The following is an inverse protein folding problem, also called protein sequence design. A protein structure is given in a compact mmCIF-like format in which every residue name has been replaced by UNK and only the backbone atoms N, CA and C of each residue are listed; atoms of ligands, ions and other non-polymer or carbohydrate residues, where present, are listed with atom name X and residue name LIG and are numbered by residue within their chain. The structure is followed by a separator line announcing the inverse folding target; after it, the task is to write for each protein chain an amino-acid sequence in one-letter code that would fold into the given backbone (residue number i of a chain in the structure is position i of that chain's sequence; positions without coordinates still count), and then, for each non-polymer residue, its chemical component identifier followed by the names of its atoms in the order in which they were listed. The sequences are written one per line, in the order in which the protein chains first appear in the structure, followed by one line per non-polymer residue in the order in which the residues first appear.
data_IF_676476488790
#
_entry.id   IF_676476488790
#
_cell.length_a   1.000
_cell.length_b   1.000
_cell.length_c   1.000
_cell.angle_alpha   90.00
_cell.angle_beta   90.00
_cell.angle_gamma   90.00
#
_symmetry.space_group_name_H-M   'P 1'
#
loop_
_entity.id
_entity.type
_entity.pdbx_description
1 polymer ?
#
# COMPACT_ATOMS: atom_id res chain seq x y z
N UNK A 1 -6.35 -13.84 -58.14
CA UNK A 1 -6.95 -15.13 -57.51
C UNK A 1 -8.07 -14.24 -56.57
N UNK A 2 -8.93 -15.70 -55.94
CA UNK A 2 -9.95 -14.51 -55.56
C UNK A 2 -10.06 -14.10 -54.09
N UNK A 3 -10.53 -13.33 -53.63
CA UNK A 3 -10.95 -12.63 -52.95
C UNK A 3 -10.94 -12.69 -51.22
N UNK A 4 -11.02 -12.22 -49.67
CA UNK A 4 -10.62 -12.00 -48.50
C UNK A 4 -11.60 -12.26 -47.74
N UNK A 5 -11.93 -11.52 -46.50
CA UNK A 5 -12.58 -10.65 -45.18
C UNK A 5 -12.93 -12.07 -44.20
N UNK A 6 -12.01 -11.69 -42.91
CA UNK A 6 -12.95 -12.01 -41.67
C UNK A 6 -12.01 -10.42 -40.56
N UNK A 7 -12.40 -9.65 -40.62
CA UNK A 7 -13.53 -8.66 -40.23
C UNK A 7 -14.07 -8.99 -38.59
N UNK A 8 -13.59 -8.14 -37.94
CA UNK A 8 -13.88 -7.42 -36.84
C UNK A 8 -14.28 -7.63 -35.49
N UNK A 9 -14.21 -7.98 -34.22
CA UNK A 9 -15.12 -7.48 -33.47
C UNK A 9 -13.91 -6.63 -32.33
N UNK A 10 -14.23 -5.95 -31.29
CA UNK A 10 -14.17 -5.39 -30.45
C UNK A 10 -15.52 -5.34 -29.39
N UNK A 11 -15.85 -5.76 -28.27
CA UNK A 11 -16.47 -5.11 -27.47
C UNK A 11 -15.82 -5.81 -26.06
N UNK A 12 -15.57 -6.13 -24.93
CA UNK A 12 -16.55 -4.66 -24.13
C UNK A 12 -17.76 -5.34 -23.72
N UNK A 13 -18.31 -4.59 -22.11
CA UNK A 13 -19.65 -4.88 -21.74
C UNK A 13 -19.94 -6.61 -21.41
N UNK A 14 -21.31 -6.61 -20.91
CA UNK A 14 -21.03 -7.25 -19.48
C UNK A 14 -21.95 -8.11 -19.53
N UNK A 15 -22.25 -8.74 -18.32
CA UNK A 15 -22.74 -9.47 -17.39
C UNK A 15 -23.87 -10.58 -18.18
N UNK A 16 -24.28 -11.88 -17.87
CA UNK A 16 -25.79 -11.84 -16.64
C UNK A 16 -25.94 -12.94 -16.22
N UNK A 17 -25.91 -13.67 -15.09
CA UNK A 17 -26.80 -14.86 -14.71
C UNK A 17 -27.11 -15.67 -15.17
N UNK A 18 -27.20 -17.36 -14.16
CA UNK A 18 -28.01 -17.80 -14.14
C UNK A 18 -28.20 -18.87 -13.08
N UNK A 19 -28.99 -18.20 -11.67
CA UNK A 19 -29.30 -18.46 -10.30
C UNK A 19 -29.59 -20.33 -10.65
N UNK A 20 -29.18 -20.85 -9.32
CA UNK A 20 -29.64 -21.14 -8.53
C UNK A 20 -28.90 -21.24 -7.24
N UNK A 21 -29.79 -20.73 -5.91
CA UNK A 21 -29.41 -20.07 -4.73
C UNK A 21 -28.75 -21.59 -3.82
N UNK A 22 -28.21 -21.69 -2.77
CA UNK A 22 -27.10 -20.83 -2.63
C UNK A 22 -26.53 -21.64 -1.41
N UNK A 23 -25.47 -21.36 -0.89
CA UNK A 23 -24.28 -20.64 -0.38
C UNK A 23 -23.14 -21.53 -0.31
N UNK A 24 -21.35 -20.90 -0.62
CA UNK A 24 -21.30 -19.57 -0.64
C UNK A 24 -19.64 -19.75 -1.79
N UNK A 25 -19.82 -18.99 -2.64
CA UNK A 25 -18.60 -18.17 -3.41
C UNK A 25 -18.62 -17.21 -3.46
N UNK A 26 -17.61 -16.39 -2.69
CA UNK A 26 -17.13 -14.96 -2.63
C UNK A 26 -15.71 -15.21 -4.06
N UNK A 27 -16.40 -14.01 -4.80
CA UNK A 27 -15.10 -13.51 -5.40
C UNK A 27 -13.86 -13.59 -5.30
N UNK A 28 -13.03 -14.35 -6.86
CA UNK A 28 -12.73 -12.91 -7.72
C UNK A 28 -12.56 -11.90 -7.24
N UNK A 29 -11.11 -12.03 -6.29
CA UNK A 29 -9.93 -11.60 -6.00
C UNK A 29 -8.76 -12.48 -5.85
N UNK A 30 -7.66 -12.19 -6.89
CA UNK A 30 -6.59 -12.45 -6.87
C UNK A 30 -5.54 -11.20 -6.48
N UNK A 31 -5.60 -11.69 -4.49
CA UNK A 31 -4.84 -10.80 -3.88
C UNK A 31 -3.35 -10.91 -4.34
N UNK A 32 -2.68 -10.59 -5.15
CA UNK A 32 -1.76 -9.48 -5.88
C UNK A 32 -2.31 -8.34 -6.07
N UNK A 33 -2.50 -7.28 -4.90
CA UNK A 33 -2.14 -5.68 -5.08
C UNK A 33 -0.91 -5.62 -6.39
N UNK A 34 -1.53 -4.99 -7.16
CA UNK A 34 0.27 -4.91 -8.26
C UNK A 34 1.57 -4.82 -7.89
N UNK A 35 2.37 -5.23 -8.36
CA UNK A 35 3.84 -5.11 -7.58
C UNK A 35 4.68 -3.93 -7.88
N UNK A 36 4.34 -3.33 -7.19
CA UNK A 36 4.66 -1.76 -6.72
C UNK A 36 5.71 -0.95 -8.19
N UNK A 37 4.18 -0.12 -8.58
CA UNK A 37 4.66 0.93 -8.36
C UNK A 37 4.10 2.06 -7.18
N UNK A 38 5.58 1.66 -6.48
CA UNK A 38 5.76 2.28 -4.86
C UNK A 38 5.61 3.60 -4.76
N UNK A 39 5.17 4.55 -4.54
CA UNK A 39 5.21 6.35 -4.53
C UNK A 39 7.02 6.18 -4.01
N UNK A 40 7.87 7.20 -4.39
CA UNK A 40 8.73 7.82 -3.89
C UNK A 40 8.96 7.89 -3.16
N UNK A 41 8.14 8.25 -1.55
CA UNK A 41 7.62 8.46 -0.91
C UNK A 41 7.69 7.41 -0.34
N UNK A 42 7.29 6.06 -0.36
CA UNK A 42 6.83 5.17 0.39
C UNK A 42 7.78 3.97 0.31
N UNK A 43 8.57 3.87 -1.11
CA UNK A 43 10.11 3.44 -1.18
C UNK A 43 10.58 3.50 0.11
N UNK A 44 11.01 5.07 0.36
CA UNK A 44 12.03 5.92 0.94
C UNK A 44 11.19 5.41 2.83
N UNK A 45 10.06 5.33 2.94
CA UNK A 45 9.87 5.05 4.71
C UNK A 45 9.75 3.48 4.40
N UNK A 46 9.73 2.54 3.26
CA UNK A 46 9.71 1.29 3.30
C UNK A 46 11.45 0.78 3.78
N UNK A 47 12.08 1.07 3.00
CA UNK A 47 13.76 0.97 3.48
C UNK A 47 14.48 1.60 4.43
N UNK A 48 13.72 2.52 5.33
CA UNK A 48 13.93 3.09 6.73
C UNK A 48 13.77 1.91 7.26
N UNK A 49 12.86 1.44 7.11
CA UNK A 49 11.53 0.54 8.38
C UNK A 49 12.83 -0.86 8.33
N UNK A 50 13.44 -0.92 6.86
CA UNK A 50 13.98 -2.21 6.70
C UNK A 50 15.70 -2.06 7.30
N UNK A 51 16.07 -1.13 7.65
CA UNK A 51 17.37 -0.66 7.68
C UNK A 51 17.37 -1.02 9.20
N UNK A 52 16.68 -0.66 10.32
CA UNK A 52 16.38 -0.96 11.18
C UNK A 52 15.77 -2.00 11.85
N UNK A 53 15.48 -3.26 10.99
CA UNK A 53 14.61 -4.18 10.95
C UNK A 53 13.44 -4.24 12.10
N UNK A 54 12.60 -3.29 11.39
CA UNK A 54 11.30 -3.23 11.46
C UNK A 54 10.50 -5.04 10.79
N UNK A 55 9.62 -4.89 12.09
CA UNK A 55 9.18 -6.52 11.71
C UNK A 55 7.45 -5.79 11.30
N UNK A 56 6.53 -7.22 10.54
CA UNK A 56 5.27 -6.73 9.96
C UNK A 56 5.06 -5.23 9.24
N UNK A 57 6.02 -4.97 8.27
CA UNK A 57 5.81 -3.89 7.60
C UNK A 57 4.54 -4.19 6.11
N UNK A 58 3.46 -3.25 6.77
CA UNK A 58 2.63 -3.59 5.63
C UNK A 58 2.09 -2.45 5.19
N UNK A 59 2.35 -2.01 4.01
CA UNK A 59 1.47 -0.65 3.62
C UNK A 59 0.02 -0.72 2.90
N UNK A 60 -0.36 -0.19 2.87
CA UNK A 60 -2.00 0.20 2.90
C UNK A 60 -2.49 0.91 2.06
N UNK A 61 -2.71 1.00 1.07
CA UNK A 61 -3.60 2.16 -0.50
C UNK A 61 -4.94 2.33 0.55
N UNK A 62 -5.12 3.37 0.89
CA UNK A 62 -6.56 3.82 2.41
C UNK A 62 -7.15 4.91 1.31
N UNK A 63 -7.03 5.34 -0.29
CA UNK A 63 -7.59 6.03 -1.18
C UNK A 63 -9.03 5.98 -1.43
N UNK A 64 -9.54 4.42 -1.24
CA UNK A 64 -10.79 4.17 -1.01
C UNK A 64 -11.48 4.35 -0.05
N UNK A 65 -10.59 4.83 1.41
CA UNK A 65 -11.46 4.77 2.44
C UNK A 65 -11.22 6.18 2.80
N UNK A 66 -10.78 7.04 2.79
CA UNK A 66 -10.74 8.63 3.26
C UNK A 66 -9.64 9.61 2.17
N UNK A 67 -9.94 10.59 1.86
CA UNK A 67 -9.18 11.82 1.30
C UNK A 67 -7.62 12.47 2.14
N UNK A 68 -8.11 12.15 3.61
CA UNK A 68 -6.95 12.93 3.98
C UNK A 68 -5.44 12.02 4.01
N UNK A 69 -5.45 10.78 3.41
CA UNK A 69 -4.40 9.98 2.79
C UNK A 69 -4.09 9.02 2.03
N UNK A 70 -3.26 9.34 1.26
CA UNK A 70 -2.85 8.16 0.22
C UNK A 70 -2.52 6.62 0.46
N UNK A 71 -1.63 6.62 1.24
CA UNK A 71 -1.18 5.60 1.70
C UNK A 71 -0.89 5.21 3.38
N UNK A 72 -0.73 4.57 3.95
CA UNK A 72 -0.35 4.25 5.72
C UNK A 72 0.72 2.98 5.29
N UNK A 73 1.82 3.40 6.10
CA UNK A 73 2.56 2.72 6.14
C UNK A 73 2.69 2.36 7.80
N UNK A 74 2.44 1.03 7.91
CA UNK A 74 2.71 0.28 9.43
C UNK A 74 3.47 -0.42 9.83
N UNK A 75 4.22 -0.56 10.77
CA UNK A 75 5.31 -1.89 11.30
C UNK A 75 5.54 -1.48 12.56
N UNK A 76 5.53 -2.99 12.80
CA UNK A 76 5.89 -3.12 14.51
C UNK A 76 7.69 -3.25 14.88
N UNK A 77 7.68 -2.51 15.99
CA UNK A 77 9.04 -2.64 16.61
C UNK A 77 8.78 -3.61 18.36
N UNK A 78 10.37 -3.66 17.74
CA UNK A 78 10.41 -4.95 19.37
C UNK A 78 10.91 -4.30 20.40
N UNK A 79 10.53 -2.82 20.49
CA UNK A 79 10.95 -2.49 21.70
C UNK A 79 10.50 -0.96 21.51
N UNK A 80 10.48 0.23 22.60
CA UNK A 80 9.99 1.36 22.59
C UNK A 80 11.58 2.10 22.27
N UNK A 81 12.65 1.68 22.89
CA UNK A 81 14.05 2.14 22.14
C UNK A 81 14.05 1.67 20.79
N UNK A 82 13.54 0.80 19.99
CA UNK A 82 14.09 0.69 18.31
C UNK A 82 12.28 1.58 17.88
N UNK A 83 11.21 1.32 18.21
CA UNK A 83 10.21 2.24 17.79
C UNK A 83 11.12 4.07 17.66
N UNK A 84 11.66 4.69 18.79
CA UNK A 84 12.66 5.58 18.72
C UNK A 84 13.13 5.96 17.81
N UNK A 85 14.24 5.17 17.38
CA UNK A 85 15.01 4.56 15.99
C UNK A 85 14.19 4.90 15.11
N UNK A 86 13.68 4.16 14.76
CA UNK A 86 13.03 4.01 13.59
C UNK A 86 12.03 5.13 13.30
N UNK A 87 11.30 5.51 13.95
CA UNK A 87 10.49 7.01 13.57
C UNK A 87 12.22 8.01 13.20
N UNK A 88 12.64 7.91 14.01
CA UNK A 88 13.99 9.31 13.80
C UNK A 88 14.70 8.78 12.46
N UNK A 89 15.02 7.91 12.36
CA UNK A 89 15.53 7.47 10.75
C UNK A 89 14.74 7.36 9.51
N UNK A 90 13.36 7.08 9.87
CA UNK A 90 12.42 7.26 8.90
C UNK A 90 11.85 8.98 8.78
N UNK A 91 12.06 9.53 9.86
CA UNK A 91 11.79 10.95 9.20
C UNK A 91 12.94 11.66 8.90
N UNK A 92 14.02 11.25 9.29
CA UNK A 92 15.36 12.22 8.84
C UNK A 92 15.80 11.31 7.22
N UNK A 93 15.01 10.64 7.39
CA UNK A 93 15.17 9.62 5.12
C UNK A 93 13.91 10.62 4.41
N UNK A 94 13.19 10.48 5.07
CA UNK A 94 11.93 11.46 4.35
C UNK A 94 12.60 13.21 4.14
N UNK A 95 13.13 13.55 5.06
CA UNK A 95 13.84 14.97 4.95
C UNK A 95 14.67 14.99 3.86
N UNK A 96 15.61 13.93 3.95
CA UNK A 96 16.76 13.67 2.80
C UNK A 96 16.31 13.40 1.24
N UNK A 97 15.07 12.96 1.41
CA UNK A 97 14.25 13.00 0.14
C UNK A 97 13.52 14.58 -0.39
N UNK A 98 13.56 15.56 0.41
CA UNK A 98 12.49 16.48 0.21
C UNK A 98 11.31 16.83 0.56
N UNK A 99 10.76 15.99 1.28
CA UNK A 99 9.03 15.27 1.80
C UNK A 99 8.77 16.09 2.96
N UNK A 100 7.98 17.04 2.98
CA UNK A 100 7.56 17.48 3.98
C UNK A 100 7.22 16.77 4.84
N UNK A 101 7.80 17.03 6.39
CA UNK A 101 7.17 16.48 7.28
C UNK A 101 5.86 16.78 8.80
N UNK A 102 4.64 16.95 8.63
CA UNK A 102 3.77 17.60 9.34
C UNK A 102 3.76 17.88 11.07
N UNK A 103 4.17 17.10 11.98
CA UNK A 103 4.45 16.49 12.86
C UNK A 103 5.18 15.29 13.00
N UNK A 104 5.57 15.03 14.55
CA UNK A 104 5.55 13.68 14.92
C UNK A 104 5.23 13.62 15.93
N UNK A 105 4.33 12.16 16.54
CA UNK A 105 3.46 12.31 17.98
C UNK A 105 3.87 10.61 18.56
N UNK A 106 3.61 10.31 19.93
CA UNK A 106 4.07 9.03 20.63
C UNK A 106 5.29 9.00 20.84
N UNK A 107 6.66 10.25 19.93
CA UNK A 107 7.84 9.54 20.78
C UNK A 107 8.36 9.60 21.71
N UNK A 108 8.27 10.20 22.65
CA UNK A 108 8.73 10.18 24.34
C UNK A 108 8.23 9.53 24.71
N UNK A 109 7.23 8.64 24.50
CA UNK A 109 6.82 7.32 25.21
C UNK A 109 7.12 5.81 24.57
N UNK A 110 7.28 5.98 23.11
CA UNK A 110 7.68 4.83 22.24
C UNK A 110 6.84 3.75 22.28
N UNK A 111 5.52 3.81 23.21
CA UNK A 111 4.51 2.38 22.64
C UNK A 111 3.81 2.26 21.30
N UNK A 112 3.50 3.98 21.16
CA UNK A 112 2.95 4.15 19.44
C UNK A 112 3.89 5.53 19.24
N UNK A 113 4.29 5.44 18.08
CA UNK A 113 5.03 6.90 16.92
C UNK A 113 3.98 7.01 16.02
N UNK A 114 3.67 8.14 15.71
CA UNK A 114 3.18 8.71 14.57
C UNK A 114 4.32 9.90 13.74
N UNK A 115 4.74 10.00 12.06
CA UNK A 115 5.62 10.40 11.63
C UNK A 115 4.88 11.19 10.07
#
# INVERSE_FOLDING_TARGET
MRLPAAARRGRSSPVCFRLRFWLILTATNCIGPDRMRLSKIQNIAVTALEDIKARDIVVLDVRQLTSLYDSLVIATAESARQAKALANHVRDSLKASGATIIGVEGEQTGDWVLV
#
